data_IF_665079222370
#
_entry.id   IF_665079222370
#
_cell.length_a   1.000
_cell.length_b   1.000
_cell.length_c   1.000
_cell.angle_alpha   90.00
_cell.angle_beta   90.00
_cell.angle_gamma   90.00
#
_symmetry.space_group_name_H-M   'P 1'
#
loop_
_entity.id
_entity.type
_entity.pdbx_description
1 polymer ?
#
# COMPACT_ATOMS: atom_id res chain seq x y z
N UNK A 1 -22.74 -5.00 13.70
CA UNK A 1 -21.16 -5.40 12.98
C UNK A 1 -21.23 -5.79 12.01
N UNK A 2 -19.86 -5.94 11.60
CA UNK A 2 -19.32 -7.06 10.47
C UNK A 2 -20.06 -8.72 10.64
N UNK A 3 -19.89 -8.76 9.57
CA UNK A 3 -20.13 -10.50 9.81
C UNK A 3 -19.44 -11.37 7.93
N UNK A 4 -18.80 -12.21 8.31
CA UNK A 4 -18.34 -13.01 7.35
C UNK A 4 -19.50 -13.00 5.79
N UNK A 5 -18.69 -12.91 4.86
CA UNK A 5 -19.01 -12.74 3.64
C UNK A 5 -19.71 -14.42 3.57
N UNK A 6 -20.65 -14.34 2.59
CA UNK A 6 -20.97 -15.87 1.54
C UNK A 6 -20.17 -16.04 0.71
N UNK A 7 -20.02 -17.44 -0.09
CA UNK A 7 -19.41 -17.60 -1.19
C UNK A 7 -19.60 -16.40 -2.18
N UNK A 8 -21.23 -16.52 -2.68
CA UNK A 8 -22.21 -15.32 -3.72
C UNK A 8 -21.02 -14.33 -3.38
N UNK A 9 -21.20 -13.74 -2.40
CA UNK A 9 -20.89 -12.15 -2.22
C UNK A 9 -19.17 -11.80 -2.50
N UNK A 10 -18.32 -13.42 -1.88
CA UNK A 10 -16.68 -13.10 -2.42
C UNK A 10 -16.73 -13.11 -4.18
N UNK A 11 -17.76 -13.86 -4.67
CA UNK A 11 -17.55 -13.72 -6.00
C UNK A 11 -18.24 -13.01 -6.60
N UNK A 12 -19.07 -11.91 -5.86
CA UNK A 12 -19.47 -10.54 -6.57
C UNK A 12 -18.33 -9.71 -6.26
N UNK A 13 -18.06 -10.07 -5.31
CA UNK A 13 -16.63 -8.83 -5.00
C UNK A 13 -15.50 -8.50 -5.71
N UNK A 14 -14.69 -10.53 -6.08
CA UNK A 14 -14.08 -10.38 -7.38
C UNK A 14 -14.46 -9.65 -8.53
N UNK A 15 -15.83 -9.98 -9.26
CA UNK A 15 -16.01 -9.52 -10.62
C UNK A 15 -16.28 -8.24 -10.09
N UNK A 16 -16.43 -7.58 -8.91
CA UNK A 16 -16.53 -5.81 -8.98
C UNK A 16 -15.12 -5.54 -9.10
N UNK A 17 -13.80 -5.90 -8.33
CA UNK A 17 -12.57 -5.66 -8.81
C UNK A 17 -12.14 -5.36 -10.50
N UNK A 18 -12.62 -6.57 -10.64
CA UNK A 18 -12.52 -6.81 -12.47
C UNK A 18 -12.93 -6.14 -13.32
N UNK A 19 -14.15 -6.03 -13.13
CA UNK A 19 -15.01 -4.98 -13.36
C UNK A 19 -14.24 -3.21 -13.21
N UNK A 20 -14.28 -2.94 -12.13
CA UNK A 20 -13.77 -1.94 -11.87
C UNK A 20 -12.30 -1.37 -12.63
N UNK A 21 -11.12 -2.86 -12.69
CA UNK A 21 -9.97 -2.29 -13.27
C UNK A 21 -10.68 -2.56 -15.15
N UNK A 22 -11.42 -2.94 -15.48
CA UNK A 22 -12.11 -2.86 -16.98
C UNK A 22 -12.78 -1.80 -17.52
N UNK A 23 -13.33 -0.88 -16.28
CA UNK A 23 -14.40 0.75 -16.42
C UNK A 23 -12.71 1.62 -16.22
N UNK A 24 -12.07 1.23 -15.96
CA UNK A 24 -10.31 2.28 -15.22
C UNK A 24 -9.79 2.51 -16.92
N UNK A 25 -9.58 1.08 -17.56
CA UNK A 25 -8.59 1.06 -18.29
C UNK A 25 -9.70 1.71 -19.76
N UNK A 26 -11.39 1.25 -19.82
CA UNK A 26 -12.19 2.37 -20.59
C UNK A 26 -12.03 3.56 -20.34
N UNK A 27 -11.77 4.33 -19.73
CA UNK A 27 -12.00 5.69 -18.96
C UNK A 27 -10.22 6.78 -19.46
N UNK A 28 -9.47 5.37 -20.25
CA UNK A 28 -8.16 6.05 -19.95
C UNK A 28 -7.08 5.77 -19.17
N UNK A 29 -7.12 5.36 -17.62
CA UNK A 29 -6.06 5.32 -17.02
C UNK A 29 -4.92 3.98 -17.44
N UNK A 30 -3.64 4.45 -17.34
CA UNK A 30 -2.75 3.40 -18.03
C UNK A 30 -2.57 2.37 -16.88
N UNK A 31 -3.22 1.90 -16.09
CA UNK A 31 -3.00 0.82 -14.48
C UNK A 31 -4.14 1.25 -13.76
N UNK A 32 -4.08 0.16 -12.27
CA UNK A 32 -4.44 0.68 -11.19
C UNK A 32 -4.18 -0.24 -10.30
N UNK A 33 -4.24 -0.18 -8.84
CA UNK A 33 -3.83 -0.88 -7.79
C UNK A 33 -4.47 -0.92 -7.26
N UNK A 34 -4.53 -2.69 -6.45
CA UNK A 34 -5.58 -3.24 -6.32
C UNK A 34 -5.00 -3.10 -4.39
N UNK A 35 -6.08 -2.54 -3.75
CA UNK A 35 -5.81 -2.20 -2.19
C UNK A 35 -5.95 -3.50 -1.34
N UNK A 36 -4.97 -4.53 -0.93
CA UNK A 36 -4.62 -5.19 -0.11
C UNK A 36 -4.57 -4.94 1.17
N UNK A 37 -4.22 -3.68 1.49
CA UNK A 37 -3.81 -3.12 3.01
C UNK A 37 -4.51 -2.43 4.39
N UNK A 38 -4.01 -1.93 5.25
CA UNK A 38 -4.43 -1.02 6.05
C UNK A 38 -5.68 -1.93 6.42
N UNK A 39 -6.11 -3.12 6.85
CA UNK A 39 -6.97 -3.79 7.62
C UNK A 39 -8.75 -3.45 6.88
N UNK A 40 -8.46 -3.28 5.49
CA UNK A 40 -9.63 -3.37 4.80
C UNK A 40 -9.65 -4.28 4.20
N UNK A 41 -10.66 -5.20 3.65
CA UNK A 41 -11.67 -6.20 2.71
C UNK A 41 -10.45 -7.34 2.82
N UNK A 42 -9.51 -6.66 1.36
CA UNK A 42 -8.84 -7.73 1.68
C UNK A 42 -7.23 -7.96 2.34
N UNK A 43 -6.85 -7.28 2.98
CA UNK A 43 -6.73 -7.14 4.07
C UNK A 43 -7.03 -7.73 5.29
N UNK A 44 -8.16 -8.15 5.74
CA UNK A 44 -8.80 -8.99 6.51
C UNK A 44 -9.21 -10.21 5.99
N UNK A 45 -8.99 -10.63 4.58
CA UNK A 45 -8.77 -12.28 4.18
C UNK A 45 -7.59 -12.22 4.50
N UNK A 46 -6.31 -11.83 4.18
CA UNK A 46 -5.05 -12.16 4.58
C UNK A 46 -4.87 -12.11 6.29
N UNK A 47 -5.30 -11.99 6.79
CA UNK A 47 -5.25 -11.76 8.01
C UNK A 47 -5.78 -13.20 8.75
N UNK A 48 -4.83 -14.02 9.37
CA UNK A 48 -5.36 -15.48 10.67
C UNK A 48 -6.07 -14.83 11.54
N UNK A 49 -6.07 -13.54 12.29
CA UNK A 49 -6.69 -12.85 13.33
C UNK A 49 -8.49 -12.39 12.81
N UNK A 50 -8.22 -12.22 11.72
CA UNK A 50 -9.86 -11.86 11.28
C UNK A 50 -10.51 -12.76 10.70
N UNK A 51 -9.52 -13.30 9.55
CA UNK A 51 -10.28 -14.78 8.79
C UNK A 51 -10.18 -15.57 9.15
N UNK A 52 -11.41 -15.91 9.79
CA UNK A 52 -11.89 -17.36 10.88
C UNK A 52 -12.42 -18.17 10.27
N UNK A 53 -12.46 -17.97 8.61
CA UNK A 53 -13.11 -19.15 7.80
C UNK A 53 -12.60 -20.51 7.76
N UNK A 54 -13.27 -21.29 7.55
CA UNK A 54 -13.10 -23.12 7.35
C UNK A 54 -13.11 -23.55 5.99
N UNK A 55 -13.24 -22.32 4.93
CA UNK A 55 -13.56 -22.88 3.77
C UNK A 55 -12.25 -22.47 2.61
N UNK A 56 -12.51 -22.54 1.49
CA UNK A 56 -11.37 -22.65 0.83
C UNK A 56 -10.56 -21.02 0.72
N UNK A 57 -11.57 -20.22 1.00
CA UNK A 57 -11.27 -18.64 1.70
C UNK A 57 -10.21 -18.21 3.27
N UNK A 58 -10.11 -19.31 3.79
CA UNK A 58 -9.58 -19.75 4.98
C UNK A 58 -8.75 -20.43 5.56
N UNK A 59 -8.10 -20.35 6.58
CA UNK A 59 -7.26 -21.37 7.19
C UNK A 59 -5.48 -21.05 6.66
N UNK A 60 -5.36 -21.75 5.73
CA UNK A 60 -3.74 -21.80 5.15
C UNK A 60 -4.00 -20.07 4.29
N UNK A 61 -2.40 -19.89 4.43
CA UNK A 61 -2.00 -18.58 3.96
C UNK A 61 -2.48 -18.55 2.57
N UNK A 62 -2.95 -20.01 1.54
CA UNK A 62 -3.34 -19.78 0.23
C UNK A 62 -4.17 -19.99 -0.08
N UNK A 63 -5.15 -20.54 0.85
CA UNK A 63 -6.41 -19.82 1.12
C UNK A 63 -7.23 -18.35 0.89
N UNK A 64 -6.57 -18.29 2.01
CA UNK A 64 -6.08 -16.25 2.19
C UNK A 64 -5.99 -15.20 1.73
N UNK A 65 -5.06 -15.84 0.57
CA UNK A 65 -4.85 -15.27 -0.42
C UNK A 65 -5.78 -15.53 -1.80
N UNK A 66 -6.78 -16.59 -1.43
CA UNK A 66 -7.43 -16.47 -2.53
C UNK A 66 -7.87 -15.89 -3.46
N UNK A 67 -8.76 -14.87 -2.81
CA UNK A 67 -9.56 -13.49 -3.00
C UNK A 67 -8.49 -12.66 -4.17
N UNK A 68 -7.24 -12.44 -3.30
CA UNK A 68 -6.60 -11.58 -4.12
C UNK A 68 -5.96 -12.28 -5.51
N UNK A 69 -5.65 -13.83 -5.47
CA UNK A 69 -5.23 -14.25 -6.97
C UNK A 69 -6.52 -14.10 -8.12
N UNK A 70 -7.25 -14.88 -7.66
CA UNK A 70 -8.18 -14.50 -8.08
C UNK A 70 -8.41 -13.14 -8.49
N UNK A 71 -8.92 -12.37 -7.99
CA UNK A 71 -8.96 -10.64 -8.84
C UNK A 71 -7.96 -10.45 -9.43
N UNK A 72 -6.34 -11.00 -9.43
CA UNK A 72 -5.56 -10.51 -10.04
C UNK A 72 -5.47 -11.57 -11.46
N UNK A 73 -5.92 -12.63 -11.41
CA UNK A 73 -6.06 -13.52 -12.38
C UNK A 73 -7.27 -12.40 -13.64
N UNK A 74 -8.18 -12.79 -13.10
CA UNK A 74 -9.75 -11.77 -13.33
C UNK A 74 -8.89 -10.58 -14.53
N UNK A 75 -8.28 -9.83 -14.06
CA UNK A 75 -7.90 -8.48 -14.04
C UNK A 75 -6.95 -8.52 -15.19
N UNK A 76 -6.16 -9.40 -15.54
CA UNK A 76 -5.15 -9.89 -16.41
C UNK A 76 -5.83 -10.89 -17.58
N UNK A 77 -6.93 -11.40 -17.27
CA UNK A 77 -7.71 -11.69 -18.38
C UNK A 77 -8.39 -11.19 -19.26
N UNK A 78 -9.33 -9.79 -18.13
CA UNK A 78 -10.13 -8.71 -18.91
C UNK A 78 -9.86 -7.54 -19.35
N UNK A 79 -8.52 -7.26 -19.17
CA UNK A 79 -7.72 -5.87 -19.60
C UNK A 79 -6.32 -6.37 -20.58
N UNK A 80 -5.98 -5.35 -21.12
CA UNK A 80 -4.90 -5.94 -22.28
C UNK A 80 -3.50 -5.62 -20.98
N UNK A 81 -2.64 -6.04 -21.86
CA UNK A 81 -1.26 -6.73 -21.45
C UNK A 81 -0.48 -5.28 -20.92
N UNK A 82 -0.96 -4.40 -21.78
CA UNK A 82 -0.40 -2.82 -21.61
C UNK A 82 -1.02 -1.91 -20.05
N UNK A 83 -2.25 -2.27 -19.85
CA UNK A 83 -2.98 -1.61 -18.44
C UNK A 83 -1.85 -2.34 -17.45
N UNK A 84 -1.54 -1.40 -16.58
CA UNK A 84 -0.48 -1.60 -15.59
C UNK A 84 -1.37 -1.88 -14.40
N UNK A 85 -0.53 -3.18 -13.65
CA UNK A 85 -1.13 -3.76 -12.33
C UNK A 85 -0.68 -3.70 -11.18
N UNK A 86 -1.03 -3.28 -10.52
CA UNK A 86 -0.30 -3.31 -8.81
C UNK A 86 -1.03 -3.84 -7.77
N UNK A 87 -0.52 -4.09 -6.42
CA UNK A 87 -1.06 -4.84 -5.17
C UNK A 87 -0.18 -4.05 -4.26
N UNK A 88 -1.27 -3.57 -3.44
CA UNK A 88 -0.43 -2.80 -1.92
C UNK A 88 -0.68 -3.58 -0.96
N UNK A 89 0.28 -4.14 -0.30
CA UNK A 89 0.27 -4.85 1.40
C UNK A 89 0.70 -3.79 2.38
N UNK A 90 -0.10 -4.57 3.09
CA UNK A 90 0.73 -3.97 4.60
C UNK A 90 1.41 -5.56 5.37
N UNK A 91 2.71 -5.41 5.34
CA UNK A 91 3.62 -6.59 6.02
C UNK A 91 3.41 -6.91 7.70
N UNK A 92 2.85 -5.66 8.58
CA UNK A 92 2.68 -5.89 9.81
C UNK A 92 1.48 -4.85 9.91
N UNK A 93 0.96 -5.37 11.56
CA UNK A 93 -0.22 -5.16 11.95
C UNK A 93 -1.12 -5.22 11.50
N UNK A 94 -2.89 -5.17 11.36
CA UNK A 94 -3.91 -5.48 11.17
C UNK A 94 -4.02 -7.29 11.26
N UNK A 95 -3.47 -7.69 11.95
CA UNK A 95 -3.57 -9.29 12.45
C UNK A 95 -2.76 -9.43 11.15
N UNK A 96 -1.89 -9.39 10.08
CA UNK A 96 -1.22 -10.63 9.46
C UNK A 96 0.25 -10.20 10.22
N UNK A 97 1.07 -11.40 10.11
CA UNK A 97 2.21 -11.63 9.91
C UNK A 97 3.16 -11.36 8.87
N UNK A 98 4.69 -10.65 9.12
CA UNK A 98 5.58 -10.42 7.92
C UNK A 98 6.02 -11.39 7.33
N UNK A 99 6.63 -12.85 8.14
CA UNK A 99 6.86 -13.96 7.22
C UNK A 99 6.09 -14.57 6.17
N UNK A 100 4.52 -14.66 6.56
CA UNK A 100 3.32 -15.11 5.45
C UNK A 100 3.41 -14.19 4.20
N UNK A 101 3.80 -12.47 4.44
CA UNK A 101 3.47 -11.77 4.25
C UNK A 101 4.82 -11.27 2.82
N UNK A 102 6.34 -12.14 3.43
CA UNK A 102 6.95 -11.79 3.11
C UNK A 102 7.15 -13.26 1.66
N UNK A 103 6.43 -13.95 2.16
CA UNK A 103 5.99 -15.54 1.61
C UNK A 103 5.09 -15.39 0.44
N UNK A 104 4.22 -14.66 0.55
CA UNK A 104 3.14 -14.08 -0.33
C UNK A 104 3.99 -13.23 -1.86
N UNK A 105 4.50 -12.35 -0.83
CA UNK A 105 5.35 -11.53 -2.26
C UNK A 105 6.43 -12.23 -2.73
N UNK A 106 7.00 -12.52 -2.22
CA UNK A 106 8.00 -13.88 -3.17
C UNK A 106 6.98 -14.66 -4.30
N UNK A 107 6.05 -15.45 -4.11
CA UNK A 107 4.95 -16.00 -4.66
C UNK A 107 4.52 -15.42 -5.93
N UNK A 108 3.80 -13.84 -5.72
CA UNK A 108 3.47 -12.94 -6.46
C UNK A 108 4.67 -12.29 -7.60
N UNK A 109 5.76 -12.67 -7.41
CA UNK A 109 7.12 -11.86 -7.77
C UNK A 109 7.35 -13.17 -8.86
N UNK A 110 7.34 -14.14 -8.13
CA UNK A 110 7.56 -15.43 -9.03
C UNK A 110 6.89 -15.44 -10.08
N UNK A 111 5.10 -15.19 -9.41
CA UNK A 111 3.70 -15.48 -11.08
C UNK A 111 4.24 -13.87 -12.08
N UNK A 112 4.65 -13.32 -12.06
CA UNK A 112 5.18 -12.03 -12.91
C UNK A 112 3.84 -11.62 -13.56
N UNK A 113 3.30 -11.18 -12.84
CA UNK A 113 1.37 -10.70 -13.12
C UNK A 113 1.34 -9.45 -12.53
N UNK A 114 2.07 -9.02 -11.51
CA UNK A 114 2.50 -7.76 -11.16
C UNK A 114 3.39 -6.61 -11.62
N UNK A 115 3.09 -5.40 -11.97
CA UNK A 115 4.04 -4.53 -12.45
C UNK A 115 4.92 -4.07 -11.58
N UNK A 116 4.42 -4.12 -10.55
CA UNK A 116 4.60 -3.29 -9.12
C UNK A 116 4.06 -3.74 -7.73
N UNK A 117 4.88 -3.80 -6.62
CA UNK A 117 4.10 -4.19 -5.33
C UNK A 117 4.40 -3.24 -4.67
N UNK A 118 3.02 -2.05 -3.35
CA UNK A 118 3.42 -1.03 -2.97
C UNK A 118 2.87 -1.75 -1.47
N UNK A 119 4.38 -1.51 -1.24
CA UNK A 119 4.88 -2.40 0.57
C UNK A 119 4.50 -1.00 1.33
N UNK A 120 3.20 -0.86 2.18
CA UNK A 120 2.97 -0.10 3.22
C UNK A 120 3.41 -0.27 4.38
N UNK A 121 4.69 0.10 4.56
CA UNK A 121 5.45 -0.24 5.77
C UNK A 121 5.63 0.57 7.32
N UNK A 122 4.52 1.06 6.96
CA UNK A 122 4.24 2.43 8.09
C UNK A 122 5.02 3.65 8.48
N UNK A 123 6.49 2.79 9.00
CA UNK A 123 7.79 3.54 8.87
C UNK A 123 8.73 2.58 7.90
N UNK A 124 9.16 3.13 6.95
CA UNK A 124 10.07 1.75 6.45
C UNK A 124 11.22 1.83 7.04
N UNK A 125 12.01 2.55 7.89
CA UNK A 125 13.18 2.50 8.39
C UNK A 125 13.17 1.79 9.89
N UNK A 126 11.56 1.62 10.52
CA UNK A 126 11.87 0.36 11.71
C UNK A 126 11.89 -0.68 11.57
N UNK A 127 12.59 -1.22 12.37
CA UNK A 127 13.14 -3.20 12.50
C UNK A 127 11.96 -3.49 12.93
N UNK A 128 12.37 -4.83 12.64
CA UNK A 128 10.78 -5.69 13.16
C UNK A 128 11.76 -6.47 14.56
N UNK A 129 10.30 -6.37 15.14
CA UNK A 129 10.87 -6.60 16.95
C UNK A 129 10.69 -8.28 17.26
N UNK A 130 10.66 -9.08 16.38
CA UNK A 130 10.55 -10.68 16.49
C UNK A 130 10.22 -11.46 14.77
N UNK A 131 10.89 -12.80 15.06
CA UNK A 131 10.73 -14.00 14.41
C UNK A 131 11.81 -13.56 12.82
N UNK A 132 11.76 -14.46 11.76
CA UNK A 132 12.76 -14.62 11.13
C UNK A 132 13.06 -13.12 10.56
N UNK A 133 13.01 -12.10 10.59
CA UNK A 133 13.49 -11.16 9.93
C UNK A 133 13.67 -9.94 11.66
N UNK A 134 14.02 -10.34 11.97
CA UNK A 134 14.13 -9.33 13.97
C UNK A 134 15.35 -9.11 13.42
N UNK A 135 15.48 -7.77 13.90
CA UNK A 135 16.40 -6.78 13.83
C UNK A 135 17.07 -6.10 12.24
N UNK A 136 16.27 -6.40 11.45
CA UNK A 136 16.29 -6.15 9.71
C UNK A 136 15.29 -4.75 9.71
N UNK A 137 15.56 -3.45 9.45
CA UNK A 137 14.35 -2.73 9.07
C UNK A 137 13.50 -3.07 7.75
N UNK A 138 11.79 -3.10 7.90
CA UNK A 138 11.32 -3.14 6.89
C UNK A 138 11.20 -3.05 5.46
N UNK A 139 12.30 -1.56 5.06
CA UNK A 139 12.58 -1.38 3.62
C UNK A 139 13.58 -2.36 3.71
N UNK A 140 14.79 -3.13 4.17
CA UNK A 140 15.60 -4.02 3.94
C UNK A 140 15.35 -5.63 3.99
N UNK A 141 14.11 -5.62 4.66
CA UNK A 141 13.54 -7.05 4.35
C UNK A 141 13.15 -7.37 2.80
N UNK A 142 11.81 -6.07 2.43
CA UNK A 142 11.35 -6.48 1.34
C UNK A 142 12.36 -6.40 0.54
N UNK A 143 13.18 -5.53 -0.01
CA UNK A 143 14.38 -5.12 -0.79
C UNK A 143 15.04 -5.95 -1.21
N UNK A 144 15.24 -6.73 -0.14
CA UNK A 144 16.27 -8.10 -0.70
C UNK A 144 15.51 -9.40 -0.69
N UNK A 145 14.48 -9.30 -0.59
CA UNK A 145 13.22 -10.68 -1.22
C UNK A 145 13.75 -10.64 -2.74
N UNK A 146 13.29 -11.99 -3.24
CA UNK A 146 13.58 -12.59 -4.44
C UNK A 146 12.38 -11.43 -5.55
N UNK A 147 12.07 -10.56 -5.99
CA UNK A 147 11.01 -10.20 -7.14
C UNK A 147 11.64 -9.99 -8.53
N UNK A 148 12.41 -11.03 -9.19
CA UNK A 148 12.52 -10.98 -10.27
C UNK A 148 12.46 -9.40 -11.14
N UNK A 149 11.73 -9.29 -11.90
CA UNK A 149 11.00 -8.20 -12.70
C UNK A 149 10.00 -7.28 -11.96
N UNK A 150 9.65 -7.62 -10.87
CA UNK A 150 8.47 -7.08 -10.18
C UNK A 150 9.05 -5.67 -9.59
N UNK A 151 8.41 -4.65 -10.01
CA UNK A 151 9.13 -3.63 -9.31
C UNK A 151 8.60 -3.17 -7.61
N UNK A 152 9.34 -2.52 -6.52
CA UNK A 152 9.08 -2.29 -5.37
C UNK A 152 8.82 -0.68 -5.21
N UNK A 153 7.77 -0.50 -5.15
CA UNK A 153 7.21 0.84 -3.97
C UNK A 153 7.11 0.65 -2.24
N UNK A 154 7.86 1.77 -1.75
CA UNK A 154 7.45 1.31 -0.28
C UNK A 154 6.74 3.15 0.47
N UNK A 155 5.44 2.61 1.46
CA UNK A 155 5.22 3.87 2.00
C UNK A 155 5.38 4.08 3.15
N UNK A 156 6.01 4.69 3.94
CA UNK A 156 5.80 4.72 5.87
C UNK A 156 7.49 6.04 5.69
N UNK A 157 6.77 6.96 6.74
CA UNK A 157 7.44 8.13 7.10
C UNK A 157 8.42 9.01 6.17
N UNK A 158 8.27 8.70 5.10
CA UNK A 158 9.95 9.58 4.00
C UNK A 158 8.80 11.03 3.96
N UNK A 159 9.73 11.62 4.36
CA UNK A 159 9.39 13.38 4.86
C UNK A 159 10.49 13.93 4.36
N UNK A 160 11.44 13.37 3.75
CA UNK A 160 13.37 14.71 3.71
C UNK A 160 13.51 13.43 2.19
N UNK A 161 14.02 14.78 1.69
CA UNK A 161 15.03 14.33 0.71
C UNK A 161 16.09 13.27 0.83
N UNK A 162 16.52 12.96 2.00
CA UNK A 162 17.85 12.19 2.41
C UNK A 162 17.10 10.48 2.83
N UNK A 163 15.68 10.83 3.41
CA UNK A 163 14.83 9.27 3.44
C UNK A 163 14.59 8.85 2.20
N UNK A 164 14.45 9.76 1.29
CA UNK A 164 13.85 9.09 -0.15
C UNK A 164 15.40 8.23 -0.80
N UNK A 165 16.57 8.87 -0.34
CA UNK A 165 18.19 8.63 -0.73
C UNK A 165 18.10 7.19 -0.51
N UNK A 166 18.19 7.27 1.05
CA UNK A 166 18.23 5.84 1.49
C UNK A 166 17.14 4.84 1.01
N UNK A 167 16.14 5.39 1.10
CA UNK A 167 14.68 4.03 0.50
C UNK A 167 15.43 3.57 -0.70
N UNK A 168 15.44 4.28 -1.80
CA UNK A 168 16.09 4.06 -3.05
C UNK A 168 17.64 3.24 -3.10
N UNK A 169 18.27 3.50 -2.06
CA UNK A 169 19.60 2.84 -2.11
C UNK A 169 19.77 1.77 -1.16
N UNK A 170 18.38 1.42 -0.67
CA UNK A 170 17.66 -0.01 -0.33
C UNK A 170 17.65 -0.46 -1.20
N UNK A 171 17.69 -0.46 -2.64
CA UNK A 171 16.95 -0.79 -3.51
C UNK A 171 15.72 -1.09 -4.09
N UNK A 172 14.79 -0.10 -3.77
CA UNK A 172 13.53 0.14 -3.93
C UNK A 172 13.48 0.79 -4.93
N UNK A 173 12.53 0.23 -6.02
CA UNK A 173 12.62 1.62 -7.22
C UNK A 173 11.75 2.59 -7.73
N UNK A 174 11.01 2.83 -6.65
CA UNK A 174 10.42 4.30 -6.11
C UNK A 174 9.90 4.38 -5.13
N UNK A 175 9.55 5.88 -4.36
CA UNK A 175 8.92 5.86 -3.57
C UNK A 175 7.57 6.64 -3.35
N UNK A 176 6.83 6.00 -2.38
CA UNK A 176 5.13 6.53 -1.86
C UNK A 176 4.92 7.62 -1.12
N UNK A 177 4.43 8.75 -1.34
CA UNK A 177 4.51 9.78 -0.78
C UNK A 177 2.83 10.49 0.32
N UNK A 178 2.76 10.06 1.69
CA UNK A 178 1.54 9.92 2.17
C UNK A 178 1.52 11.68 2.57
N UNK A 179 1.43 11.66 3.77
CA UNK A 179 1.83 13.18 4.63
C UNK A 179 2.77 14.06 4.12
N UNK A 180 3.37 13.59 3.58
CA UNK A 180 4.69 14.91 2.69
C UNK A 180 4.32 15.30 1.45
N UNK A 181 3.08 14.72 1.10
CA UNK A 181 2.39 14.78 -0.08
C UNK A 181 1.28 15.72 -0.04
N UNK A 182 0.35 15.87 1.06
CA UNK A 182 -0.02 16.40 1.98
C UNK A 182 -0.11 17.84 2.28
N UNK A 183 1.49 17.84 3.06
CA UNK A 183 2.18 18.57 3.08
C UNK A 183 2.40 19.75 2.50
N UNK A 184 3.06 19.37 1.19
CA UNK A 184 3.40 19.84 -0.16
C UNK A 184 2.76 19.37 -1.21
N UNK A 185 2.13 19.64 -2.43
CA UNK A 185 1.41 18.87 -3.12
C UNK A 185 2.13 18.89 -4.51
N UNK A 186 3.79 19.89 -4.91
CA UNK A 186 4.36 19.69 -5.22
C UNK A 186 6.04 19.26 -4.78
N UNK A 187 5.72 18.21 -3.88
CA UNK A 187 6.85 17.66 -3.03
C UNK A 187 7.95 17.20 -4.27
N UNK A 188 7.77 16.54 -4.49
CA UNK A 188 8.67 16.12 -6.25
C UNK A 188 9.25 16.68 -6.69
N UNK A 189 8.59 18.28 -7.17
CA UNK A 189 9.42 19.03 -8.06
C UNK A 189 10.53 19.86 -6.60
N UNK A 190 9.65 20.05 -5.46
CA UNK A 190 11.24 20.46 -4.59
C UNK A 190 11.72 19.80 -4.70
N UNK A 191 11.55 18.42 -4.01
CA UNK A 191 12.71 17.62 -4.36
C UNK A 191 13.79 17.29 -5.33
N UNK A 192 13.43 17.54 -6.33
CA UNK A 192 13.84 17.71 -7.75
C UNK A 192 14.93 19.13 -7.61
N UNK A 193 14.65 19.71 -7.36
CA UNK A 193 15.32 21.27 -7.08
C UNK A 193 16.60 21.64 -5.95
N UNK A 194 15.94 20.59 -4.81
CA UNK A 194 16.70 20.72 -3.98
C UNK A 194 16.89 18.99 -3.42
N UNK A 195 17.99 18.28 -3.21
CA UNK A 195 17.65 16.87 -3.02
C UNK A 195 17.90 16.56 -1.31
N UNK A 196 18.15 17.75 -0.84
CA UNK A 196 18.10 17.69 0.52
C UNK A 196 16.81 18.83 1.37
N UNK A 197 15.56 18.80 0.61
CA UNK A 197 14.54 19.03 1.08
C UNK A 197 13.77 18.79 2.09
N UNK A 198 13.09 19.27 3.23
CA UNK A 198 12.44 18.40 4.26
C UNK A 198 10.67 19.03 4.07
N UNK A 199 9.94 18.09 4.42
CA UNK A 199 9.20 18.69 4.68
C UNK A 199 8.38 19.52 6.09
N UNK A 200 8.27 20.50 6.02
CA UNK A 200 7.53 20.74 7.02
C UNK A 200 6.74 20.44 8.36
N UNK A 201 7.26 20.71 9.66
CA UNK A 201 6.50 19.46 10.46
C UNK A 201 5.29 20.13 11.30
N UNK A 202 4.24 19.14 11.18
CA UNK A 202 3.16 19.35 11.97
C UNK A 202 3.74 19.61 13.16
N UNK A 203 2.29 20.29 13.88
CA UNK A 203 1.01 20.88 13.62
C UNK A 203 1.18 21.88 12.46
N UNK A 204 0.61 21.93 11.09
CA UNK A 204 0.83 22.82 10.45
C UNK A 204 -0.75 24.05 10.62
N UNK A 205 -1.03 25.00 10.19
CA UNK A 205 -1.96 25.99 10.01
C UNK A 205 -3.28 25.51 8.41
N UNK A 206 -4.32 25.63 9.22
CA UNK A 206 -5.07 25.45 8.30
C UNK A 206 -4.67 25.86 7.16
N UNK A 207 -4.50 27.29 7.05
CA UNK A 207 -4.12 28.37 6.01
C UNK A 207 -2.87 27.78 4.98
N UNK A 208 -2.16 26.92 5.65
CA UNK A 208 -1.07 26.36 4.83
C UNK A 208 -1.78 25.51 4.37
N UNK A 209 -1.99 24.29 4.77
CA UNK A 209 -2.94 23.50 4.20
C UNK A 209 -3.85 23.67 2.75
N UNK A 210 -4.77 24.44 2.98
CA UNK A 210 -5.82 25.31 1.72
C UNK A 210 -4.64 25.71 0.65
N UNK A 211 -3.40 26.60 0.88
CA UNK A 211 -2.81 27.35 0.22
C UNK A 211 -1.70 25.88 -0.73
N UNK A 212 -1.38 24.63 0.37
CA UNK A 212 -1.30 23.47 -0.53
C UNK A 212 -2.35 22.54 -1.17
N UNK A 213 -3.70 23.32 -1.81
CA UNK A 213 -4.45 22.98 -2.75
C UNK A 213 -5.82 21.75 -1.78
N UNK A 214 -5.72 21.55 -0.58
CA UNK A 214 -7.12 21.05 0.57
C UNK A 214 -8.22 21.40 0.14
N UNK A 215 -9.09 21.19 -0.46
CA UNK A 215 -10.34 21.49 0.00
C UNK A 215 -10.80 21.08 1.58
N UNK A 216 -11.85 22.10 1.58
CA UNK A 216 -12.05 22.71 3.14
C UNK A 216 -12.91 21.29 4.00
N UNK A 217 -13.20 20.55 3.14
CA UNK A 217 -13.49 19.19 3.65
C UNK A 217 -12.43 18.61 3.89
N UNK A 218 -11.50 18.17 3.11
CA UNK A 218 -10.24 17.39 3.56
C UNK A 218 -9.46 18.65 4.67
N UNK A 219 -9.33 19.42 4.66
CA UNK A 219 -8.90 20.67 5.89
C UNK A 219 -9.48 19.99 7.32
N UNK A 220 -10.92 20.17 7.68
CA UNK A 220 -11.68 19.81 7.96
C UNK A 220 -11.16 18.47 8.61
N UNK A 221 -11.52 17.54 7.90
CA UNK A 221 -10.82 15.93 8.06
C UNK A 221 -9.58 15.76 8.82
N UNK A 222 -8.48 16.67 7.99
CA UNK A 222 -6.76 16.34 8.81
C UNK A 222 -6.60 17.21 9.99
N UNK A 223 -7.95 18.22 10.10
CA UNK A 223 -8.19 18.48 11.41
C UNK A 223 -8.49 17.41 12.61
N UNK A 224 -8.78 16.51 12.37
CA UNK A 224 -9.27 15.21 13.03
C UNK A 224 -8.18 14.38 13.72
N UNK A 225 -6.92 14.54 13.14
CA UNK A 225 -5.82 14.55 13.23
C UNK A 225 -4.68 14.80 14.53
N UNK A 226 -4.49 13.62 15.43
CA UNK A 226 -4.36 14.23 16.67
C UNK A 226 -2.32 14.79 16.01
N UNK A 227 -2.11 16.37 16.48
CA UNK A 227 -0.80 16.77 16.03
C UNK A 227 -0.38 17.51 14.75
N UNK A 228 -1.81 16.83 13.65
CA UNK A 228 -1.15 17.24 12.34
C UNK A 228 -1.93 18.67 11.88
N UNK A 229 -2.64 19.25 12.50
CA UNK A 229 -3.30 20.73 12.34
C UNK A 229 -3.44 21.38 13.77
N UNK A 230 -3.15 22.64 13.87
CA UNK A 230 -2.75 23.71 14.85
C UNK A 230 -4.46 23.82 15.35
N UNK A 231 -4.34 23.57 16.85
CA UNK A 231 -5.48 24.01 17.39
C UNK A 231 -5.93 25.17 17.17
N UNK A 232 -7.54 25.60 16.91
CA UNK A 232 -7.39 26.91 16.55
C UNK A 232 -7.68 27.88 18.14
N UNK A 233 -6.53 28.84 18.68
CA UNK A 233 -6.71 29.40 19.68
C UNK A 233 -8.21 29.36 19.91
#
# INVERSE_FOLDING_TARGET
GARAMTHDEIKATEEAFINAAVLSQQAGFDGMEIHGAHGYLLCQFLSADTNRRDDEYGGSLENRTRIIDNIIAGIKQACDNSFSLALRLSPTRFGVQIDEIAAYYERLCADRTLDFIDMSLWDVFQEVDEGPFKGQRLVDVFSKLNRHDTKLTVAGKITTGEDVKNVLDAGVDFVALGRAGILHHDWPQKFAENQDFQSIQTPVTKAHLSAEGLGPKFVSYMSTWAGFVQESA
#
